data_IF_602764102517
#
_entry.id   IF_602764102517
#
_cell.length_a   1.000
_cell.length_b   1.000
_cell.length_c   1.000
_cell.angle_alpha   90.00
_cell.angle_beta   90.00
_cell.angle_gamma   90.00
#
_symmetry.space_group_name_H-M   'P 1'
#
loop_
_entity.id
_entity.type
_entity.pdbx_description
1 polymer ?
2 non-polymer ?
3 non-polymer ?
4 water ?
#
# COMPACT_ATOMS: atom_id res chain seq x y z
N UNK A 1 -11.54 21.26 -0.57
CA UNK A 1 -11.56 21.05 0.91
C UNK A 1 -10.39 20.18 1.33
N UNK A 2 -10.42 19.62 2.56
CA UNK A 2 -9.35 18.74 3.00
C UNK A 2 -9.44 17.46 2.16
N UNK A 3 -8.31 16.79 1.97
CA UNK A 3 -8.27 15.41 1.41
C UNK A 3 -9.00 14.52 2.41
N UNK A 4 -9.72 13.52 1.90
CA UNK A 4 -10.41 12.57 2.76
C UNK A 4 -9.58 11.28 2.91
N UNK A 5 -9.55 10.76 4.12
CA UNK A 5 -8.72 9.61 4.52
C UNK A 5 -9.48 8.67 5.43
N UNK A 6 -9.18 7.40 5.33
CA UNK A 6 -9.74 6.34 6.19
C UNK A 6 -8.59 5.56 6.79
N UNK A 7 -8.66 5.23 8.06
CA UNK A 7 -7.77 4.26 8.73
C UNK A 7 -8.15 2.83 8.34
N UNK A 8 -7.16 2.01 8.08
CA UNK A 8 -7.41 0.64 7.66
C UNK A 8 -6.16 -0.22 7.81
N UNK A 9 -6.34 -1.51 7.82
CA UNK A 9 -5.28 -2.49 7.65
C UNK A 9 -5.50 -3.23 6.34
N UNK A 10 -4.44 -3.83 5.84
CA UNK A 10 -4.50 -4.67 4.65
C UNK A 10 -4.01 -6.05 5.03
N UNK A 11 -4.60 -7.08 4.43
CA UNK A 11 -4.03 -8.45 4.47
C UNK A 11 -4.05 -9.03 3.07
N UNK A 12 -3.02 -9.78 2.72
CA UNK A 12 -2.89 -10.43 1.40
C UNK A 12 -3.92 -11.58 1.33
N UNK A 13 -4.09 -12.13 0.15
CA UNK A 13 -5.17 -13.12 -0.07
C UNK A 13 -4.82 -14.43 0.63
N UNK A 14 -3.61 -14.58 1.10
CA UNK A 14 -3.24 -15.74 1.95
C UNK A 14 -3.42 -15.38 3.40
N UNK A 15 -3.98 -14.21 3.71
CA UNK A 15 -4.33 -13.70 5.02
C UNK A 15 -3.07 -13.41 5.83
N UNK A 16 -1.98 -13.04 5.17
CA UNK A 16 -0.81 -12.48 5.87
C UNK A 16 -1.02 -10.99 6.14
N UNK A 17 -0.52 -10.55 7.30
CA UNK A 17 -0.53 -9.17 7.82
C UNK A 17 0.77 -8.45 7.43
N UNK A 18 0.70 -7.12 7.30
CA UNK A 18 1.85 -6.24 6.99
C UNK A 18 2.38 -5.62 8.28
N UNK A 19 3.71 -5.58 8.44
CA UNK A 19 4.40 -5.05 9.65
C UNK A 19 5.58 -4.17 9.22
N UNK A 20 5.84 -3.07 9.92
CA UNK A 20 7.09 -2.28 9.73
C UNK A 20 8.18 -2.90 10.62
N UNK A 21 9.07 -3.71 10.03
CA UNK A 21 10.00 -4.65 10.72
C UNK A 21 11.43 -4.10 10.79
N UNK A 22 11.73 -3.04 10.04
CA UNK A 22 13.08 -2.44 9.93
C UNK A 22 12.96 -1.01 9.44
N UNK A 23 13.95 -0.13 9.70
CA UNK A 23 13.78 1.32 9.60
C UNK A 23 12.69 1.77 8.62
N UNK A 24 12.84 1.48 7.32
CA UNK A 24 11.87 1.85 6.25
C UNK A 24 11.28 0.57 5.63
N UNK A 25 11.03 -0.46 6.42
CA UNK A 25 10.74 -1.81 5.85
C UNK A 25 9.32 -2.27 6.20
N UNK A 26 8.62 -2.77 5.18
CA UNK A 26 7.35 -3.52 5.31
C UNK A 26 7.59 -4.96 4.86
N UNK A 27 7.24 -5.92 5.72
CA UNK A 27 7.24 -7.37 5.40
C UNK A 27 5.85 -7.92 5.69
N UNK A 28 5.58 -9.15 5.22
CA UNK A 28 4.28 -9.82 5.41
C UNK A 28 4.49 -11.13 6.16
N UNK A 29 3.58 -11.45 7.07
CA UNK A 29 3.63 -12.70 7.87
C UNK A 29 2.25 -13.00 8.48
N UNK A 30 2.06 -14.29 8.79
CA UNK A 30 0.87 -14.83 9.42
C UNK A 30 0.83 -14.35 10.87
N UNK A 31 -0.22 -13.66 11.27
CA UNK A 31 -0.39 -13.04 12.62
C UNK A 31 -1.77 -13.40 13.08
N UNK A 32 -1.94 -13.68 14.39
CA UNK A 32 -3.27 -13.86 14.98
C UNK A 32 -3.10 -13.66 16.48
N UNK A 33 -4.16 -13.21 17.12
CA UNK A 33 -4.19 -13.00 18.59
C UNK A 33 -3.44 -11.74 18.99
N UNK A 34 -2.65 -11.82 20.06
CA UNK A 34 -2.07 -10.60 20.69
C UNK A 34 -1.17 -9.93 19.66
N UNK A 35 -0.44 -10.72 18.87
CA UNK A 35 0.62 -10.23 17.95
C UNK A 35 -0.01 -9.34 16.87
N UNK A 36 -1.34 -9.26 16.79
CA UNK A 36 -2.00 -8.49 15.70
C UNK A 36 -1.88 -6.99 15.95
N UNK A 37 -1.59 -6.56 17.17
CA UNK A 37 -1.26 -5.14 17.46
C UNK A 37 -0.04 -4.71 16.63
N UNK A 38 0.79 -5.63 16.17
CA UNK A 38 2.04 -5.29 15.46
C UNK A 38 1.68 -4.84 14.03
N UNK A 39 0.49 -5.13 13.56
CA UNK A 39 0.22 -4.79 12.15
C UNK A 39 0.20 -3.29 11.93
N UNK A 40 0.57 -2.91 10.72
CA UNK A 40 0.61 -1.51 10.32
C UNK A 40 -0.81 -1.03 10.07
N UNK A 41 -1.15 0.11 10.63
CA UNK A 41 -2.38 0.82 10.30
C UNK A 41 -2.08 1.92 9.29
N UNK A 42 -2.79 1.86 8.18
CA UNK A 42 -2.67 2.83 7.10
C UNK A 42 -3.69 3.93 7.28
N UNK A 43 -3.32 5.10 6.80
CA UNK A 43 -4.28 6.16 6.46
C UNK A 43 -4.35 6.15 4.96
N UNK A 44 -5.47 5.67 4.41
CA UNK A 44 -5.69 5.61 2.95
C UNK A 44 -6.34 6.91 2.56
N UNK A 45 -5.66 7.74 1.79
CA UNK A 45 -6.19 9.04 1.29
C UNK A 45 -6.75 8.86 -0.13
N UNK A 46 -7.85 9.54 -0.44
CA UNK A 46 -8.50 9.46 -1.75
C UNK A 46 -8.03 10.69 -2.52
N UNK A 47 -7.17 10.48 -3.49
CA UNK A 47 -6.36 11.56 -4.09
C UNK A 47 -6.79 11.84 -5.52
N UNK A 48 -6.23 12.90 -6.07
CA UNK A 48 -6.45 13.27 -7.48
C UNK A 48 -5.83 12.23 -8.40
N UNK A 49 -6.54 11.89 -9.47
CA UNK A 49 -6.03 11.01 -10.52
C UNK A 49 -7.17 10.45 -11.36
N UNK A 50 -6.83 9.80 -12.47
CA UNK A 50 -7.80 9.08 -13.33
C UNK A 50 -8.57 8.04 -12.49
N UNK A 51 -9.90 8.01 -12.62
CA UNK A 51 -10.83 7.27 -11.74
C UNK A 51 -11.90 6.59 -12.61
N UNK A 52 -12.30 5.37 -12.26
CA UNK A 52 -13.49 4.68 -12.82
C UNK A 52 -14.20 3.94 -11.69
N UNK A 53 -15.30 3.24 -11.98
CA UNK A 53 -16.13 2.61 -10.92
C UNK A 53 -15.26 1.75 -10.03
N UNK A 54 -14.35 0.98 -10.63
CA UNK A 54 -13.64 -0.08 -9.88
C UNK A 54 -12.14 0.25 -9.71
N UNK A 55 -11.72 1.45 -10.12
CA UNK A 55 -10.31 1.94 -10.13
C UNK A 55 -10.24 3.31 -9.44
N UNK A 56 -9.71 3.36 -8.21
CA UNK A 56 -9.83 4.57 -7.34
C UNK A 56 -8.43 4.98 -6.91
N UNK A 57 -7.96 6.20 -7.23
CA UNK A 57 -6.58 6.55 -6.90
C UNK A 57 -6.48 6.86 -5.41
N UNK A 58 -5.48 6.24 -4.74
CA UNK A 58 -5.28 6.46 -3.28
C UNK A 58 -3.80 6.70 -3.04
N UNK A 59 -3.52 7.25 -1.87
CA UNK A 59 -2.19 7.18 -1.27
C UNK A 59 -2.30 6.36 0.00
N UNK A 60 -1.20 5.70 0.32
CA UNK A 60 -1.11 4.83 1.52
C UNK A 60 -0.05 5.40 2.46
N UNK A 61 -0.46 6.17 3.44
CA UNK A 61 0.41 6.67 4.50
C UNK A 61 0.30 5.77 5.71
N UNK A 62 1.29 5.75 6.57
CA UNK A 62 1.20 5.07 7.86
C UNK A 62 0.48 5.99 8.83
N UNK A 63 -0.48 5.46 9.56
CA UNK A 63 -1.31 6.29 10.46
C UNK A 63 -0.42 7.10 11.43
N UNK A 64 -0.66 8.40 11.40
CA UNK A 64 0.00 9.48 12.20
C UNK A 64 1.53 9.37 12.11
N UNK A 65 2.02 8.99 10.93
CA UNK A 65 3.48 9.08 10.61
C UNK A 65 3.58 9.79 9.28
N UNK A 66 4.67 10.51 9.09
CA UNK A 66 4.92 11.21 7.82
C UNK A 66 5.71 10.25 6.94
N UNK A 67 5.08 9.09 6.67
CA UNK A 67 5.67 8.03 5.82
C UNK A 67 4.58 7.53 4.88
N UNK A 68 4.94 7.42 3.64
CA UNK A 68 4.02 6.98 2.56
C UNK A 68 4.70 5.89 1.76
N UNK A 69 3.90 4.93 1.34
CA UNK A 69 4.37 4.05 0.27
C UNK A 69 4.58 4.83 -1.01
N UNK A 70 5.63 4.47 -1.74
CA UNK A 70 6.20 5.26 -2.85
C UNK A 70 6.80 4.34 -3.92
N UNK A 71 6.54 4.61 -5.21
CA UNK A 71 7.08 3.79 -6.30
C UNK A 71 8.12 4.62 -7.05
N UNK A 72 9.36 4.15 -6.99
CA UNK A 72 10.47 4.86 -7.67
C UNK A 72 11.33 3.81 -8.37
N UNK A 73 12.09 4.30 -9.35
CA UNK A 73 13.15 3.46 -9.91
C UNK A 73 14.30 3.35 -8.92
N UNK A 74 14.73 2.13 -8.64
CA UNK A 74 15.92 1.92 -7.79
C UNK A 74 16.80 0.92 -8.52
N UNK A 75 18.11 1.22 -8.62
CA UNK A 75 19.04 0.42 -9.46
C UNK A 75 18.25 0.02 -10.73
N UNK A 76 17.61 1.01 -11.35
CA UNK A 76 16.89 0.89 -12.66
C UNK A 76 15.66 -0.02 -12.62
N UNK A 77 15.10 -0.34 -11.46
CA UNK A 77 13.86 -1.15 -11.42
C UNK A 77 12.76 -0.38 -10.67
N UNK A 78 11.49 -0.49 -11.10
CA UNK A 78 10.34 -0.01 -10.32
C UNK A 78 10.37 -0.76 -8.98
N UNK A 79 10.40 -0.01 -7.90
CA UNK A 79 10.40 -0.61 -6.56
C UNK A 79 9.42 0.14 -5.67
N UNK A 80 9.08 -0.54 -4.59
CA UNK A 80 8.22 -0.01 -3.52
C UNK A 80 9.13 0.42 -2.39
N UNK A 81 8.96 1.65 -1.91
CA UNK A 81 9.69 2.12 -0.73
C UNK A 81 8.72 2.79 0.23
N UNK A 82 9.18 3.00 1.46
CA UNK A 82 8.56 3.94 2.40
C UNK A 82 9.32 5.23 2.29
N UNK A 83 8.66 6.34 2.13
CA UNK A 83 9.31 7.64 1.91
C UNK A 83 8.78 8.62 2.95
N UNK A 84 9.70 9.39 3.55
CA UNK A 84 9.44 10.49 4.52
C UNK A 84 8.96 11.73 3.77
N UNK A 85 7.99 12.46 4.34
CA UNK A 85 7.54 13.73 3.77
C UNK A 85 7.51 14.79 4.89
N UNK A 86 7.33 16.02 4.45
CA UNK A 86 7.14 17.16 5.38
C UNK A 86 5.78 17.04 6.03
N UNK A 87 5.65 16.79 7.35
CA UNK A 87 4.35 16.55 7.93
C UNK A 87 3.42 17.76 7.88
N UNK A 88 3.95 18.95 7.61
CA UNK A 88 3.10 20.18 7.47
C UNK A 88 2.29 20.11 6.17
N UNK A 89 2.74 19.35 5.17
CA UNK A 89 2.19 19.45 3.81
C UNK A 89 1.38 18.20 3.40
N UNK A 90 1.32 17.17 4.25
CA UNK A 90 0.72 15.85 3.89
C UNK A 90 -0.29 15.48 4.97
N UNK A 91 -1.36 14.73 4.64
CA UNK A 91 -1.65 14.36 3.28
C UNK A 91 -2.19 15.58 2.54
N UNK A 92 -2.24 15.44 1.24
CA UNK A 92 -2.85 16.46 0.37
C UNK A 92 -3.62 15.76 -0.74
N UNK A 93 -4.53 16.49 -1.38
CA UNK A 93 -5.36 15.88 -2.44
C UNK A 93 -4.51 15.58 -3.68
N UNK A 94 -3.62 16.49 -4.06
CA UNK A 94 -2.75 16.36 -5.24
C UNK A 94 -1.41 15.72 -4.84
N UNK A 95 -1.46 14.44 -4.48
CA UNK A 95 -0.23 13.71 -4.12
C UNK A 95 0.59 13.52 -5.38
N UNK A 96 1.91 13.58 -5.28
CA UNK A 96 2.84 13.31 -6.38
C UNK A 96 2.66 11.88 -6.88
N UNK A 97 2.95 11.65 -8.15
CA UNK A 97 2.52 10.40 -8.81
C UNK A 97 3.16 9.18 -8.16
N UNK A 98 4.37 9.27 -7.66
CA UNK A 98 5.07 8.12 -7.05
C UNK A 98 4.28 7.62 -5.83
N UNK A 99 3.39 8.42 -5.25
CA UNK A 99 2.67 8.03 -4.02
C UNK A 99 1.31 7.45 -4.42
N UNK A 100 0.90 7.49 -5.68
CA UNK A 100 -0.49 7.16 -6.06
C UNK A 100 -0.55 5.68 -6.50
N UNK A 101 -1.56 5.02 -5.95
CA UNK A 101 -1.94 3.66 -6.34
C UNK A 101 -3.35 3.70 -6.85
N UNK A 102 -3.59 2.94 -7.90
CA UNK A 102 -4.96 2.65 -8.34
C UNK A 102 -5.46 1.44 -7.55
N UNK A 103 -6.41 1.67 -6.68
CA UNK A 103 -7.05 0.61 -5.88
C UNK A 103 -8.15 0.03 -6.78
N UNK A 104 -7.97 -1.20 -7.17
CA UNK A 104 -8.81 -1.89 -8.18
C UNK A 104 -9.56 -3.00 -7.45
N UNK A 105 -10.88 -3.02 -7.58
CA UNK A 105 -11.70 -4.06 -6.91
C UNK A 105 -11.97 -5.13 -7.95
N UNK A 106 -11.43 -6.34 -7.79
CA UNK A 106 -11.78 -7.50 -8.69
C UNK A 106 -12.13 -8.70 -7.81
N UNK A 107 -13.33 -9.26 -8.06
CA UNK A 107 -13.83 -10.50 -7.42
C UNK A 107 -13.59 -10.40 -5.91
N UNK A 108 -14.10 -9.33 -5.31
CA UNK A 108 -14.24 -9.19 -3.84
C UNK A 108 -12.86 -9.02 -3.20
N UNK A 109 -11.83 -8.80 -4.01
CA UNK A 109 -10.47 -8.49 -3.50
C UNK A 109 -10.02 -7.14 -4.05
N UNK A 110 -8.94 -6.62 -3.49
CA UNK A 110 -8.33 -5.36 -3.95
C UNK A 110 -6.94 -5.62 -4.51
N UNK A 111 -6.59 -4.89 -5.56
CA UNK A 111 -5.22 -4.84 -6.04
C UNK A 111 -4.82 -3.36 -6.01
N UNK A 112 -3.56 -3.10 -5.79
CA UNK A 112 -3.02 -1.73 -5.74
C UNK A 112 -1.93 -1.63 -6.81
N UNK A 113 -2.35 -1.06 -7.94
CA UNK A 113 -1.43 -0.83 -9.06
C UNK A 113 -0.69 0.50 -8.87
N UNK A 114 0.59 0.52 -9.16
CA UNK A 114 1.30 1.83 -9.21
C UNK A 114 0.70 2.73 -10.30
N UNK A 115 0.29 3.95 -9.99
CA UNK A 115 -0.15 4.95 -11.00
C UNK A 115 1.08 5.25 -11.85
N UNK A 116 2.25 5.36 -11.27
CA UNK A 116 3.52 5.73 -11.99
C UNK A 116 3.94 4.61 -12.93
N UNK A 117 3.82 3.35 -12.52
CA UNK A 117 4.36 2.20 -13.27
C UNK A 117 3.18 1.28 -13.58
N UNK A 118 2.51 1.44 -14.74
CA UNK A 118 1.37 0.61 -15.09
C UNK A 118 1.73 -0.88 -15.03
N UNK A 119 0.82 -1.66 -14.45
CA UNK A 119 0.88 -3.11 -14.34
C UNK A 119 1.95 -3.60 -13.38
N UNK A 120 2.41 -2.72 -12.50
CA UNK A 120 3.22 -3.07 -11.31
C UNK A 120 2.33 -2.85 -10.08
N UNK A 121 2.37 -3.84 -9.21
CA UNK A 121 1.41 -3.99 -8.09
C UNK A 121 2.12 -4.18 -6.79
N UNK A 122 1.52 -3.64 -5.73
CA UNK A 122 1.91 -4.03 -4.35
C UNK A 122 1.74 -5.55 -4.27
N UNK A 123 2.76 -6.24 -3.80
CA UNK A 123 2.76 -7.72 -3.79
C UNK A 123 3.37 -8.25 -2.49
N UNK A 124 3.02 -9.49 -2.14
CA UNK A 124 3.63 -10.24 -1.03
C UNK A 124 4.04 -11.61 -1.55
N UNK A 125 4.99 -12.23 -0.88
CA UNK A 125 5.51 -13.57 -1.23
C UNK A 125 4.61 -14.63 -0.57
N UNK A 126 4.71 -15.86 -1.07
CA UNK A 126 4.20 -17.08 -0.40
C UNK A 126 4.84 -17.19 0.98
N UNK A 127 6.16 -16.98 1.04
CA UNK A 127 7.00 -17.18 2.24
C UNK A 127 6.88 -16.00 3.21
N UNK A 128 7.21 -16.32 4.46
CA UNK A 128 6.93 -15.61 5.73
C UNK A 128 8.11 -14.69 6.05
N UNK A 129 7.88 -13.37 6.18
CA UNK A 129 8.90 -12.35 6.56
C UNK A 129 9.76 -11.97 5.34
N UNK A 130 9.13 -11.81 4.18
CA UNK A 130 9.79 -11.32 2.94
C UNK A 130 9.29 -9.91 2.66
N UNK A 131 10.02 -9.10 1.87
CA UNK A 131 9.59 -7.73 1.59
C UNK A 131 8.18 -7.64 1.00
N UNK A 132 7.49 -6.54 1.32
CA UNK A 132 6.32 -6.07 0.54
C UNK A 132 6.91 -5.24 -0.60
N UNK A 133 6.76 -5.74 -1.82
CA UNK A 133 7.52 -5.27 -2.99
C UNK A 133 6.54 -4.81 -4.07
N UNK A 134 7.10 -4.17 -5.08
CA UNK A 134 6.39 -3.90 -6.29
C UNK A 134 6.72 -4.97 -7.31
N UNK A 135 5.70 -5.65 -7.77
CA UNK A 135 5.86 -6.81 -8.65
C UNK A 135 5.24 -6.46 -9.96
N UNK A 136 5.91 -6.85 -11.06
CA UNK A 136 5.59 -6.41 -12.45
C UNK A 136 4.62 -7.35 -13.13
N UNK A 137 3.81 -8.07 -12.35
CA UNK A 137 2.67 -8.85 -12.90
C UNK A 137 1.69 -9.23 -11.77
N UNK A 138 0.39 -9.00 -12.02
CA UNK A 138 -0.74 -9.57 -11.23
C UNK A 138 -1.00 -11.02 -11.70
N UNK A 139 0.06 -11.82 -11.91
CA UNK A 139 -0.05 -13.22 -12.41
C UNK A 139 1.19 -14.06 -12.12
N UNK A 140 1.06 -15.10 -11.26
CA UNK A 140 2.14 -16.06 -10.89
C UNK A 140 2.14 -16.46 -9.41
N UNK A 141 3.33 -16.71 -8.84
CA UNK A 141 3.49 -17.25 -7.45
C UNK A 141 3.29 -16.13 -6.42
N UNK A 142 3.71 -14.91 -6.76
CA UNK A 142 3.55 -13.73 -5.88
C UNK A 142 2.09 -13.30 -5.77
N UNK A 143 1.77 -12.73 -4.62
CA UNK A 143 0.39 -12.40 -4.24
C UNK A 143 0.17 -10.91 -4.50
N UNK A 144 -0.87 -10.55 -5.23
CA UNK A 144 -1.16 -9.16 -5.62
C UNK A 144 -2.57 -8.79 -5.19
N UNK A 145 -3.31 -9.65 -4.46
CA UNK A 145 -4.68 -9.38 -4.04
C UNK A 145 -4.70 -9.22 -2.52
N UNK A 146 -5.53 -8.33 -2.03
CA UNK A 146 -5.61 -8.00 -0.61
C UNK A 146 -7.06 -7.84 -0.24
N UNK A 147 -7.31 -7.88 1.06
CA UNK A 147 -8.52 -7.37 1.67
C UNK A 147 -8.19 -6.23 2.60
N UNK A 148 -9.14 -5.32 2.76
CA UNK A 148 -8.99 -4.16 3.66
C UNK A 148 -9.89 -4.42 4.87
N UNK A 149 -9.40 -4.01 6.03
CA UNK A 149 -10.21 -3.98 7.28
C UNK A 149 -10.26 -2.52 7.68
N UNK A 150 -11.41 -2.00 7.99
CA UNK A 150 -11.61 -0.61 8.44
C UNK A 150 -11.32 -0.63 9.95
N UNK A 151 -10.58 0.39 10.38
CA UNK A 151 -10.12 0.57 11.78
C UNK A 151 -10.82 1.84 12.31
N UNK A 152 -11.13 1.90 13.61
CA UNK A 152 -11.66 3.13 14.25
C UNK A 152 -10.67 4.29 14.04
X LIG B 1 -5.11 19.51 0.04
X LIG B 1 -4.25 20.40 0.80
X LIG B 1 -6.39 20.16 -0.23
X LIG B 1 -4.47 19.19 -1.21
X LIG B 1 -5.35 18.31 0.80
X LIG C 1 8.72 16.28 -5.27
X LIG C 1 8.08 15.83 -4.05
X LIG C 1 8.31 17.64 -5.55
X LIG C 1 10.15 16.21 -5.08
X LIG C 1 8.34 15.46 -6.40
X LIG D 1 15.90 -3.64 0.80
X LIG D 1 14.94 -4.59 1.55
X LIG D 1 11.82 -2.39 1.15
X LIG D 1 13.06 -2.94 0.95
X LIG D 1 11.31 -4.14 2.79
X LIG D 1 12.60 -4.68 2.58
X LIG D 1 13.49 -4.07 1.67
X LIG D 1 10.94 -2.99 2.09
X LIG D 1 9.30 -1.37 1.41
X LIG D 1 7.85 -0.97 1.66
X LIG D 1 9.70 -2.43 2.30
X LIG D 1 15.44 -4.88 2.89
#
# INVERSE_FOLDING_TARGET
>A
APVRSLNCTLRDSQQKSLVMSGPYELKALHLQGQDMEQQVVFSMSFVQGEESNDKIPVALGLKEKNLYLSCVLKDDKPTLQLESVDPKNYPKKKMEKRFVFNKIEINNKLEFESAQFPNWYISTSQAENMPVFLGGTKGGQDITDFTMQFVSS
>B hetero
1 SO4 S O1 O2 O3 O4
>C hetero
1 SO4 S O1 O2 O3 O4
>D hetero
1 A7N C10 C9 C8 C7 C4 C5 C6 C3 C2 C1 O1 N1
#
